data_IF_688387921518
#
_entry.id   IF_688387921518
#
_cell.length_a   1.000
_cell.length_b   1.000
_cell.length_c   1.000
_cell.angle_alpha   90.00
_cell.angle_beta   90.00
_cell.angle_gamma   90.00
#
_symmetry.space_group_name_H-M   'P 1'
#
loop_
_entity.id
_entity.type
_entity.pdbx_description
1 polymer ?
#
# COMPACT_ATOMS: atom_id res chain seq x y z
N UNK A 1 -13.38 7.89 11.47
CA UNK A 1 -11.91 7.55 10.41
C UNK A 1 -11.08 8.40 10.92
N UNK A 2 -9.71 8.17 11.32
CA UNK A 2 -8.70 8.55 11.50
C UNK A 2 -8.00 9.47 10.34
N UNK A 3 -7.05 10.35 10.59
CA UNK A 3 -6.89 10.81 9.56
C UNK A 3 -5.89 9.70 8.55
N UNK A 4 -4.99 8.97 9.49
CA UNK A 4 -3.93 7.85 8.36
C UNK A 4 -5.41 6.99 7.66
N UNK A 5 -6.38 6.82 8.29
CA UNK A 5 -7.12 5.77 7.28
C UNK A 5 -7.87 6.72 5.88
N UNK A 6 -8.34 7.75 6.28
CA UNK A 6 -8.45 8.93 4.80
C UNK A 6 -7.14 8.68 4.23
N UNK A 7 -5.97 9.05 4.23
CA UNK A 7 -5.01 9.22 3.86
C UNK A 7 -4.71 7.69 2.77
N UNK A 8 -4.84 6.96 3.69
CA UNK A 8 -4.50 5.34 2.92
C UNK A 8 -5.78 4.84 1.71
N UNK A 9 -7.10 5.21 2.17
CA UNK A 9 -8.15 5.16 1.04
C UNK A 9 -7.95 5.85 -0.02
N UNK A 10 -7.42 7.34 -0.09
CA UNK A 10 -7.20 8.18 -1.05
C UNK A 10 -6.07 7.61 -1.57
N UNK A 11 -4.96 7.05 -1.08
CA UNK A 11 -3.98 6.55 -1.62
C UNK A 11 -4.32 5.21 -2.53
N UNK A 12 -5.35 4.44 -2.13
CA UNK A 12 -5.53 3.42 -3.16
C UNK A 12 -6.68 3.73 -4.19
N UNK A 13 -7.72 4.83 -4.03
CA UNK A 13 -8.19 5.23 -4.71
C UNK A 13 -8.23 5.78 -5.72
N UNK A 14 -6.96 6.33 -5.52
CA UNK A 14 -5.85 6.99 -6.99
C UNK A 14 -5.80 6.68 -8.11
N UNK A 15 -5.22 5.24 -7.88
CA UNK A 15 -4.45 4.86 -8.67
C UNK A 15 -6.00 4.29 -9.85
N UNK A 16 -7.10 3.66 -9.16
CA UNK A 16 -8.34 3.15 -9.60
C UNK A 16 -9.00 4.36 -10.65
N UNK A 17 -8.94 4.94 -9.74
CA UNK A 17 -9.86 6.70 -10.08
C UNK A 17 -9.09 7.17 -11.70
N UNK A 18 -7.48 7.28 -11.94
CA UNK A 18 -6.67 7.74 -12.58
C UNK A 18 -6.70 5.95 -13.85
N UNK A 19 -6.69 5.13 -13.60
CA UNK A 19 -6.80 4.19 -14.14
C UNK A 19 -8.37 4.20 -15.16
N UNK A 20 -9.27 4.36 -14.31
CA UNK A 20 -10.72 4.74 -15.41
C UNK A 20 -10.76 5.77 -16.02
N UNK A 21 -10.04 6.88 -16.31
CA UNK A 21 -9.26 7.80 -17.42
C UNK A 21 -8.85 7.11 -18.61
N UNK A 22 -8.71 5.62 -18.78
CA UNK A 22 -7.45 4.96 -19.78
C UNK A 22 -8.69 5.24 -20.95
N UNK A 23 -9.85 4.91 -20.54
CA UNK A 23 -10.79 4.95 -22.05
C UNK A 23 -10.78 5.76 -22.81
N UNK A 24 -10.28 7.24 -22.12
CA UNK A 24 -10.49 8.12 -23.20
C UNK A 24 -8.92 8.92 -23.33
N UNK A 25 -7.72 8.70 -22.56
CA UNK A 25 -6.58 8.72 -22.93
C UNK A 25 -5.62 7.67 -22.34
N UNK A 26 -5.27 6.74 -23.15
CA UNK A 26 -4.46 6.02 -23.32
C UNK A 26 -2.80 5.51 -22.46
N UNK A 27 -2.91 7.04 -22.39
CA UNK A 27 -1.41 7.45 -21.57
C UNK A 27 -1.82 7.59 -19.98
N UNK A 28 -2.96 7.69 -19.31
CA UNK A 28 -3.27 7.93 -18.16
C UNK A 28 -3.37 6.33 -17.52
N UNK A 29 -3.03 4.96 -18.07
CA UNK A 29 -2.75 4.19 -17.84
C UNK A 29 -1.36 4.28 -16.73
N UNK A 30 -0.08 4.66 -17.84
CA UNK A 30 1.02 5.04 -17.19
C UNK A 30 1.40 5.77 -16.39
N UNK A 31 0.39 6.88 -15.70
CA UNK A 31 -0.08 7.77 -14.84
C UNK A 31 -0.39 6.99 -13.74
N UNK A 32 -1.64 6.11 -13.88
CA UNK A 32 -2.11 5.37 -12.86
C UNK A 32 -1.40 4.34 -11.96
N UNK A 33 -0.23 3.63 -13.17
CA UNK A 33 0.86 2.83 -12.01
C UNK A 33 1.70 3.61 -11.70
N UNK A 34 2.06 5.04 -12.26
CA UNK A 34 2.64 5.68 -11.20
C UNK A 34 1.98 6.23 -10.05
N UNK A 35 1.18 6.14 -10.05
CA UNK A 35 0.24 6.99 -8.68
C UNK A 35 0.19 5.65 -7.80
N UNK A 36 -0.03 4.24 -8.50
CA UNK A 36 0.67 3.04 -7.31
C UNK A 36 1.68 3.10 -6.65
N UNK A 37 2.76 3.65 -6.86
CA UNK A 37 4.21 3.89 -6.28
C UNK A 37 3.88 4.77 -5.47
N UNK A 38 3.20 5.90 -5.99
CA UNK A 38 2.80 7.01 -4.28
C UNK A 38 2.20 6.58 -3.87
N UNK A 39 1.43 5.65 -3.73
CA UNK A 39 0.57 5.15 -3.14
C UNK A 39 1.25 4.01 -1.73
N UNK A 40 1.99 2.70 -2.13
CA UNK A 40 3.37 2.21 -1.87
C UNK A 40 4.05 3.16 -1.46
N UNK A 41 4.53 4.19 -1.37
CA UNK A 41 5.41 4.95 -0.27
C UNK A 41 4.22 5.90 0.67
N UNK A 42 3.29 6.25 0.22
CA UNK A 42 2.45 6.80 1.16
C UNK A 42 2.30 5.86 2.30
N UNK A 43 2.30 4.40 1.91
CA UNK A 43 1.36 3.22 2.98
C UNK A 43 2.22 2.59 3.68
N UNK A 44 3.51 2.86 3.14
CA UNK A 44 5.10 2.93 3.59
C UNK A 44 5.25 3.49 4.43
N UNK A 45 4.90 5.00 4.55
CA UNK A 45 5.15 5.60 6.03
C UNK A 45 4.37 6.03 6.74
N UNK A 46 3.00 5.83 6.60
CA UNK A 46 1.98 5.59 7.45
C UNK A 46 2.45 4.35 8.31
N UNK A 47 3.21 3.09 7.90
CA UNK A 47 3.76 2.18 8.25
C UNK A 47 4.62 2.25 9.56
N UNK A 48 5.28 3.35 9.17
CA UNK A 48 6.65 3.38 10.03
C UNK A 48 6.34 4.66 10.91
N UNK A 49 5.63 5.16 10.98
CA UNK A 49 5.10 6.17 11.81
C UNK A 49 4.46 5.14 12.65
N UNK A 50 3.43 4.14 12.51
CA UNK A 50 2.58 3.25 13.57
C UNK A 50 3.58 2.36 13.79
N UNK A 51 4.72 1.76 13.29
CA UNK A 51 6.07 1.31 14.66
C UNK A 51 6.78 1.78 15.48
N UNK A 52 6.61 3.30 15.27
CA UNK A 52 7.26 3.56 16.60
C UNK A 52 6.48 3.52 17.62
N UNK A 53 4.99 3.72 17.49
CA UNK A 53 3.97 3.74 19.14
C UNK A 53 3.61 2.27 18.94
N UNK A 54 3.51 1.44 18.14
CA UNK A 54 3.40 0.03 18.37
C UNK A 54 4.23 -1.10 17.91
N UNK A 55 5.52 -1.30 17.98
CA UNK A 55 6.59 -2.22 17.55
C UNK A 55 6.58 -3.43 17.91
N UNK A 56 6.01 -3.95 18.83
CA UNK A 56 5.24 -5.19 19.33
C UNK A 56 4.36 -5.93 18.30
N UNK A 57 3.59 -5.30 16.83
CA UNK A 57 2.31 -5.27 16.75
C UNK A 57 2.86 -6.47 15.42
N UNK A 58 3.06 -7.69 15.24
CA UNK A 58 3.22 -8.75 14.83
C UNK A 58 2.86 -8.47 13.30
N UNK A 59 1.75 -7.97 12.93
CA UNK A 59 0.90 -7.60 11.91
C UNK A 59 1.67 -6.87 11.05
N UNK A 60 2.30 -5.62 11.46
CA UNK A 60 3.19 -4.47 11.02
C UNK A 60 4.24 -5.02 10.85
N UNK A 61 5.14 -5.60 11.72
CA UNK A 61 6.18 -6.16 11.24
C UNK A 61 6.24 -7.42 10.01
N UNK A 62 5.41 -8.38 9.79
CA UNK A 62 5.03 -8.96 9.13
C UNK A 62 4.51 -8.22 7.69
N UNK A 63 4.33 -7.04 7.48
CA UNK A 63 4.09 -5.84 6.55
C UNK A 63 4.96 -5.52 5.87
N UNK A 64 5.85 -5.25 6.88
CA UNK A 64 7.05 -4.76 6.33
C UNK A 64 8.05 -5.64 5.92
N UNK A 65 8.51 -7.39 6.72
CA UNK A 65 8.93 -8.23 6.07
C UNK A 65 8.30 -8.29 4.57
N UNK A 66 7.22 -8.30 4.30
CA UNK A 66 6.63 -8.31 2.91
C UNK A 66 6.78 -7.13 1.57
N UNK A 67 7.30 -5.95 2.36
CA UNK A 67 7.70 -4.86 1.58
C UNK A 67 9.04 -5.44 0.97
N UNK A 68 9.79 -5.78 2.08
CA UNK A 68 11.40 -6.27 1.63
C UNK A 68 11.34 -7.13 0.53
N UNK A 69 10.28 -8.46 1.03
CA UNK A 69 10.85 -9.51 0.25
C UNK A 69 9.97 -8.92 -0.83
N UNK A 70 9.17 -8.32 -1.59
CA UNK A 70 8.21 -7.82 -2.62
C UNK A 70 9.50 -6.70 -3.15
N UNK A 71 10.55 -5.76 -2.63
CA UNK A 71 11.29 -5.75 -3.19
C UNK A 71 12.78 -6.55 -3.50
N UNK A 72 13.35 -7.44 -2.96
CA UNK A 72 13.68 -8.33 -2.82
C UNK A 72 13.52 -9.58 -4.26
N UNK A 73 12.67 -9.66 -4.55
CA UNK A 73 11.97 -10.77 -5.14
C UNK A 73 12.07 -10.03 -6.75
N UNK A 74 11.63 -8.80 -6.76
CA UNK A 74 11.47 -7.74 -7.77
C UNK A 74 12.59 -7.62 -8.90
N UNK A 75 13.83 -7.54 -7.58
CA UNK A 75 15.38 -7.30 -7.85
C UNK A 75 15.76 -8.63 -8.86
N UNK A 76 15.65 -9.78 -8.43
CA UNK A 76 16.34 -11.35 -8.53
C UNK A 76 15.69 -11.72 -9.18
N UNK A 77 14.23 -11.77 -9.82
CA UNK A 77 13.35 -12.78 -10.36
C UNK A 77 12.26 -12.04 -11.51
N UNK A 78 12.15 -12.42 -12.70
CA UNK A 78 11.47 -11.95 -13.82
C UNK A 78 9.77 -12.91 -13.24
N UNK A 79 9.25 -12.90 -12.10
CA UNK A 79 8.10 -13.57 -11.98
C UNK A 79 6.92 -12.58 -11.65
N UNK A 80 6.48 -12.89 -12.90
CA UNK A 80 5.15 -11.45 -13.28
C UNK A 80 4.27 -11.68 -12.06
N UNK A 81 3.67 -12.79 -11.70
CA UNK A 81 2.78 -13.02 -10.39
C UNK A 81 3.31 -12.39 -9.05
N UNK A 82 4.19 -11.63 -8.92
CA UNK A 82 5.02 -10.59 -7.52
C UNK A 82 4.51 -9.67 -7.45
N UNK A 83 3.68 -9.00 -9.14
CA UNK A 83 3.28 -7.97 -8.81
C UNK A 83 1.38 -7.93 -8.63
N UNK A 84 1.18 -9.53 -8.17
CA UNK A 84 -0.14 -9.22 -7.01
C UNK A 84 0.57 -9.07 -5.48
N UNK A 85 1.59 -8.47 -5.49
CA UNK A 85 1.71 -8.41 -3.92
C UNK A 85 1.64 -6.76 -3.76
N UNK A 86 2.01 -5.68 -4.30
CA UNK A 86 1.55 -4.44 -3.93
C UNK A 86 0.34 -4.21 -4.05
N UNK A 87 -0.86 -4.98 -4.46
CA UNK A 87 -2.16 -4.37 -4.18
C UNK A 87 -2.70 -5.58 -2.68
N UNK A 88 -2.23 -6.60 -2.49
CA UNK A 88 -2.53 -7.41 -1.31
C UNK A 88 -1.62 -6.53 -0.17
N UNK A 89 -0.54 -6.04 -0.47
CA UNK A 89 -0.11 -5.16 0.77
C UNK A 89 -0.50 -3.73 1.12
N UNK A 90 -1.64 -3.46 0.20
CA UNK A 90 -2.24 -2.36 0.07
C UNK A 90 -3.51 -2.45 0.94
N UNK A 91 -3.91 -3.94 0.63
CA UNK A 91 -5.09 -4.29 1.21
C UNK A 91 -4.64 -4.52 2.97
N UNK A 92 -3.90 -5.65 3.16
CA UNK A 92 -2.87 -5.96 4.56
C UNK A 92 -2.64 -4.71 5.23
N UNK A 93 -2.56 -3.70 4.25
CA UNK A 93 -1.94 -2.30 5.38
C UNK A 93 -3.91 -1.07 5.90
N UNK A 94 -4.96 -1.31 5.42
CA UNK A 94 -5.98 -0.99 5.24
C UNK A 94 -6.42 -1.65 6.63
N UNK A 95 -6.48 -2.88 6.43
CA UNK A 95 -6.56 -4.15 7.52
C UNK A 95 -6.01 -3.34 9.33
N UNK A 96 -4.68 -3.49 8.89
CA UNK A 96 -3.43 -3.16 9.80
C UNK A 96 -4.37 -1.73 10.54
N UNK A 97 -4.60 -1.15 10.04
CA UNK A 97 -5.17 0.43 10.78
C UNK A 97 -6.70 0.61 11.17
N UNK A 98 -7.61 -0.90 10.85
CA UNK A 98 -8.48 -0.79 10.94
C UNK A 98 -8.43 -1.11 12.50
N UNK A 99 -7.71 -2.56 12.79
CA UNK A 99 -7.50 -3.06 13.76
C UNK A 99 -6.80 -2.27 14.78
N UNK A 100 -5.47 -1.49 14.63
CA UNK A 100 -4.80 -0.70 15.43
C UNK A 100 -5.86 0.18 16.11
N UNK A 101 -6.73 0.79 15.42
CA UNK A 101 -7.47 1.93 15.78
C UNK A 101 -8.65 1.41 16.78
N UNK A 102 -9.37 0.04 16.88
CA UNK A 102 -10.22 -0.58 17.66
C UNK A 102 -9.26 -1.05 19.02
N UNK A 103 -8.40 -0.87 19.06
CA UNK A 103 -7.33 -1.61 20.07
C UNK A 103 -7.07 -0.03 20.96
N UNK A 104 -7.43 1.09 20.23
CA UNK A 104 -7.39 2.52 20.78
C UNK A 104 -8.84 2.95 21.40
N UNK A 105 -9.49 2.38 21.13
CA UNK A 105 -10.98 2.92 21.49
C UNK A 105 -11.32 2.39 22.78
#
# INVERSE_FOLDING_TARGET
MTTRQVINLIGIGSPFLIAAFTVFDPGMFIVALLSTMVTGFIQVSIGLNLLIDHYKNRHLQAYFLFCILFFSLWHITDWGWIWAMPPALAIYMTIILHFIILEEE
#
